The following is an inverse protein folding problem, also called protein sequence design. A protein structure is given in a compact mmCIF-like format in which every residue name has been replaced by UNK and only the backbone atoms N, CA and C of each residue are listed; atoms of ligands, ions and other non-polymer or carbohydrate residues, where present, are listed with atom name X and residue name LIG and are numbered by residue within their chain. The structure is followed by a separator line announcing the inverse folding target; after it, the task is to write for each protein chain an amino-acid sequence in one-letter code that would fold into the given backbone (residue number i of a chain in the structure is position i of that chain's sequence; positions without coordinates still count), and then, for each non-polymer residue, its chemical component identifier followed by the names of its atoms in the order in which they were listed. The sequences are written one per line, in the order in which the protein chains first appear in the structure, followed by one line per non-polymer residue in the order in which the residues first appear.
data_IF_562539954699
#
_entry.id   IF_562539954699
#
_cell.length_a   1.000
_cell.length_b   1.000
_cell.length_c   1.000
_cell.angle_alpha   90.00
_cell.angle_beta   90.00
_cell.angle_gamma   90.00
#
_symmetry.space_group_name_H-M   'P 1'
#
loop_
_entity.id
_entity.type
_entity.pdbx_description
1 polymer ?
#
# COMPACT_ATOMS: atom_id res chain seq x y z
N UNK A 1 33.41 23.01 -43.68
CA UNK A 1 32.97 22.83 -42.48
C UNK A 1 31.15 23.29 -42.47
N UNK A 2 30.83 21.97 -42.43
CA UNK A 2 29.30 22.14 -43.40
C UNK A 2 28.93 21.88 -41.31
N UNK A 3 28.37 22.60 -40.76
CA UNK A 3 27.86 22.63 -39.42
C UNK A 3 26.43 21.91 -40.11
N UNK A 4 25.72 21.10 -39.74
CA UNK A 4 24.97 20.16 -40.08
C UNK A 4 23.46 21.10 -38.79
N UNK A 5 22.90 22.02 -39.60
CA UNK A 5 21.86 22.74 -39.20
C UNK A 5 21.09 22.00 -38.94
N UNK A 6 20.15 21.41 -37.60
CA UNK A 6 19.02 21.20 -37.31
C UNK A 6 18.96 21.21 -35.80
N UNK A 7 18.11 21.88 -35.01
CA UNK A 7 17.73 21.60 -33.64
C UNK A 7 16.01 21.68 -34.60
N UNK A 8 15.82 20.21 -34.51
CA UNK A 8 14.40 19.73 -34.64
C UNK A 8 13.95 20.11 -33.49
N UNK A 9 12.62 21.01 -33.17
CA UNK A 9 11.96 21.31 -31.92
C UNK A 9 11.15 19.92 -31.70
N UNK A 10 11.76 19.12 -30.45
CA UNK A 10 11.08 18.42 -29.95
C UNK A 10 10.52 18.40 -29.15
N UNK A 11 9.55 17.62 -28.52
CA UNK A 11 8.90 17.17 -27.17
C UNK A 11 8.68 15.87 -27.27
N UNK A 12 9.30 15.56 -25.68
CA UNK A 12 9.49 13.77 -25.57
C UNK A 12 8.53 13.84 -24.60
N UNK A 13 7.57 13.58 -25.53
CA UNK A 13 6.23 13.35 -25.35
C UNK A 13 5.71 11.68 -24.95
N UNK A 14 4.84 10.99 -24.29
CA UNK A 14 4.62 9.84 -24.56
C UNK A 14 3.44 9.89 -25.64
N UNK A 15 3.22 9.09 -26.18
CA UNK A 15 1.94 8.77 -27.14
C UNK A 15 0.55 8.51 -26.65
N UNK A 16 1.27 7.62 -25.04
CA UNK A 16 -0.08 7.00 -24.57
C UNK A 16 0.65 6.77 -22.72
N UNK A 17 -0.45 7.57 -22.47
CA UNK A 17 -0.68 6.95 -20.86
C UNK A 17 -1.71 6.40 -20.50
N UNK A 18 -1.23 5.62 -19.12
CA UNK A 18 -2.65 4.92 -18.92
C UNK A 18 -3.20 5.05 -17.39
N UNK A 19 -4.26 5.57 -16.74
CA UNK A 19 -4.81 5.56 -15.83
C UNK A 19 -6.22 4.97 -15.58
N UNK A 20 -7.17 5.89 -14.49
CA UNK A 20 -8.11 5.07 -14.20
C UNK A 20 -9.49 6.09 -13.68
N UNK A 21 -10.43 5.65 -13.39
CA UNK A 21 -11.59 6.95 -13.32
C UNK A 21 -11.54 6.62 -11.42
N UNK A 22 -11.34 8.00 -10.94
CA UNK A 22 -11.36 8.91 -9.40
C UNK A 22 -10.41 8.52 -8.94
N UNK A 23 -9.08 8.60 -9.48
CA UNK A 23 -7.43 8.34 -9.47
C UNK A 23 -6.87 9.63 -10.06
N UNK A 24 -5.37 9.82 -10.14
CA UNK A 24 -4.87 10.53 -11.21
C UNK A 24 -4.01 10.04 -11.79
N UNK A 25 -3.31 11.04 -12.72
CA UNK A 25 -1.79 10.72 -13.93
C UNK A 25 -1.26 12.15 -13.78
N UNK A 26 0.04 11.44 -13.97
CA UNK A 26 1.27 12.52 -14.41
C UNK A 26 1.10 12.08 -15.73
N UNK A 27 0.94 12.73 -16.71
CA UNK A 27 1.86 12.96 -18.12
C UNK A 27 2.65 13.92 -18.30
N UNK A 28 4.16 12.55 -18.36
CA UNK A 28 5.16 12.74 -18.40
C UNK A 28 5.74 13.53 -19.50
N UNK A 29 6.61 15.12 -19.54
CA UNK A 29 6.38 15.45 -21.05
C UNK A 29 7.83 16.66 -20.22
N UNK A 30 8.61 16.57 -21.51
CA UNK A 30 9.87 17.14 -21.37
C UNK A 30 10.12 18.00 -22.92
N UNK A 31 10.89 19.53 -23.03
CA UNK A 31 10.89 20.12 -24.43
C UNK A 31 12.19 20.51 -24.49
N UNK A 32 12.35 20.89 -25.77
CA UNK A 32 13.38 21.41 -26.05
C UNK A 32 13.30 22.47 -27.41
N UNK A 33 12.73 23.73 -26.84
CA UNK A 33 12.60 25.10 -27.12
C UNK A 33 12.82 26.02 -25.76
N UNK A 34 13.19 27.09 -26.72
CA UNK A 34 14.04 27.55 -27.98
C UNK A 34 15.48 27.01 -26.98
N UNK A 35 16.25 27.43 -28.28
CA UNK A 35 17.48 26.42 -28.34
C UNK A 35 18.20 27.60 -26.83
N UNK A 36 19.75 26.98 -26.51
CA UNK A 36 20.06 27.64 -25.49
C UNK A 36 20.64 29.19 -25.94
N UNK A 37 20.90 29.74 -24.66
CA UNK A 37 21.93 31.40 -25.89
C UNK A 37 20.59 32.25 -25.50
N UNK A 38 19.35 32.10 -25.93
CA UNK A 38 18.03 32.87 -26.17
C UNK A 38 18.08 33.46 -24.79
N UNK A 39 18.20 35.07 -24.88
CA UNK A 39 17.46 35.95 -24.28
C UNK A 39 15.89 35.83 -24.13
N UNK A 40 15.14 35.38 -22.82
CA UNK A 40 14.02 35.09 -22.71
C UNK A 40 13.29 36.06 -21.53
N UNK A 41 12.44 36.63 -21.57
CA UNK A 41 11.94 37.68 -20.23
C UNK A 41 10.63 36.77 -19.51
N UNK A 42 10.18 35.80 -20.09
CA UNK A 42 9.07 35.06 -19.39
C UNK A 42 9.16 33.75 -19.62
N UNK A 43 8.20 32.76 -18.91
CA UNK A 43 8.63 31.48 -19.93
C UNK A 43 6.71 31.19 -19.32
N UNK A 44 5.86 30.52 -19.93
CA UNK A 44 4.60 30.51 -20.02
C UNK A 44 4.56 29.00 -20.39
N UNK A 45 4.46 27.82 -19.58
CA UNK A 45 3.78 26.30 -20.26
C UNK A 45 2.16 26.23 -20.14
N UNK A 46 1.73 25.67 -21.16
CA UNK A 46 0.33 25.85 -21.73
C UNK A 46 -0.23 24.12 -21.70
N UNK A 47 -1.48 23.51 -21.47
CA UNK A 47 -1.79 22.69 -22.06
C UNK A 47 -3.11 22.63 -22.84
N UNK A 48 -3.37 22.14 -23.94
CA UNK A 48 -4.71 22.25 -24.75
C UNK A 48 -4.47 20.63 -25.07
N UNK A 49 -6.25 20.88 -24.82
CA UNK A 49 -6.77 19.46 -25.89
C UNK A 49 -6.39 19.89 -27.36
N UNK A 50 -6.76 18.54 -28.28
CA UNK A 50 -6.63 19.07 -30.08
C UNK A 50 -7.39 19.92 -30.29
N UNK A 51 -9.01 20.19 -29.70
CA UNK A 51 -9.87 21.62 -30.01
C UNK A 51 -9.24 22.59 -29.71
N UNK A 52 -8.00 23.28 -29.26
CA UNK A 52 -7.74 24.14 -28.50
C UNK A 52 -8.18 24.63 -27.14
N UNK A 53 -8.96 23.97 -26.54
CA UNK A 53 -9.18 24.08 -25.18
C UNK A 53 -8.04 23.94 -24.06
N UNK A 54 -7.90 25.14 -23.41
CA UNK A 54 -6.61 25.50 -22.27
C UNK A 54 -7.28 24.50 -21.57
N UNK A 55 -6.60 23.39 -20.96
CA UNK A 55 -6.56 22.17 -19.96
C UNK A 55 -5.79 22.62 -18.73
N UNK A 56 -5.12 23.53 -18.76
CA UNK A 56 -3.44 23.98 -18.14
C UNK A 56 -3.23 25.28 -18.15
N UNK A 57 -3.31 26.21 -17.07
CA UNK A 57 -2.12 27.50 -17.52
C UNK A 57 -2.27 28.26 -16.09
N UNK A 58 -1.31 29.28 -16.10
CA UNK A 58 -0.77 30.09 -14.60
C UNK A 58 -2.28 30.61 -14.27
N UNK A 59 -2.81 31.32 -14.84
CA UNK A 59 -4.12 32.03 -15.28
C UNK A 59 -5.22 31.13 -15.16
N UNK A 60 -5.56 30.73 -13.77
CA UNK A 60 -6.94 29.83 -13.46
C UNK A 60 -8.32 30.11 -14.03
N UNK A 61 -8.39 31.57 -14.89
CA UNK A 61 -9.65 31.86 -15.77
C UNK A 61 -9.74 31.66 -16.64
N UNK A 62 -8.32 31.34 -17.22
CA UNK A 62 -7.94 30.94 -18.28
C UNK A 62 -8.59 29.33 -19.03
N UNK A 63 -8.51 28.04 -17.94
CA UNK A 63 -8.76 27.07 -17.96
C UNK A 63 -10.30 26.67 -18.32
N UNK A 64 -10.31 25.79 -19.20
CA UNK A 64 -12.01 25.18 -19.25
C UNK A 64 -12.48 24.91 -17.92
N UNK A 65 -13.55 24.75 -17.70
CA UNK A 65 -14.43 24.85 -16.37
C UNK A 65 -13.89 23.18 -16.15
N UNK A 66 -14.41 21.87 -16.66
CA UNK A 66 -14.12 20.90 -16.73
C UNK A 66 -12.77 20.49 -16.03
N UNK A 67 -11.66 21.14 -15.85
CA UNK A 67 -10.24 21.19 -16.01
C UNK A 67 -10.01 22.42 -14.76
N UNK A 68 -10.30 22.71 -14.48
CA UNK A 68 -10.28 23.95 -13.35
C UNK A 68 -10.32 23.39 -12.24
N UNK A 69 -9.07 23.60 -11.24
CA UNK A 69 -8.69 22.96 -10.10
C UNK A 69 -8.56 21.60 -9.73
N UNK A 70 -8.18 20.98 -11.30
CA UNK A 70 -8.40 19.42 -11.62
C UNK A 70 -6.74 19.20 -11.99
N UNK A 71 -6.02 19.93 -13.05
CA UNK A 71 -4.97 20.26 -13.27
C UNK A 71 -4.19 21.07 -12.78
N UNK A 72 -2.35 20.53 -12.64
CA UNK A 72 -1.36 21.04 -11.86
C UNK A 72 -0.30 20.99 -13.07
N UNK A 73 0.70 21.81 -13.30
CA UNK A 73 2.21 21.38 -13.87
C UNK A 73 3.13 20.86 -12.37
N UNK A 74 3.77 20.03 -12.60
CA UNK A 74 4.38 19.02 -11.49
C UNK A 74 5.90 19.22 -12.24
N UNK A 75 6.10 19.58 -13.13
CA UNK A 75 7.01 19.84 -14.09
C UNK A 75 7.59 21.37 -13.54
N UNK A 76 8.66 21.77 -13.73
CA UNK A 76 9.41 23.28 -13.46
C UNK A 76 9.50 23.21 -15.38
N UNK A 77 8.80 24.49 -15.91
CA UNK A 77 8.90 25.01 -16.91
C UNK A 77 10.89 25.62 -17.22
N UNK A 78 11.48 25.69 -15.97
CA UNK A 78 12.58 26.02 -16.66
C UNK A 78 13.32 25.25 -17.08
N UNK A 79 13.76 24.21 -16.29
CA UNK A 79 13.84 23.15 -16.41
C UNK A 79 13.69 22.14 -17.73
N UNK A 80 12.88 22.65 -18.70
CA UNK A 80 12.44 21.95 -19.84
C UNK A 80 11.17 20.71 -19.55
N UNK A 81 10.87 20.65 -18.10
CA UNK A 81 9.91 20.15 -17.69
C UNK A 81 8.42 20.48 -17.86
N UNK A 82 7.66 19.63 -18.83
CA UNK A 82 6.37 20.30 -18.60
C UNK A 82 5.24 19.13 -18.40
N UNK A 83 5.57 18.61 -17.47
CA UNK A 83 5.18 17.45 -16.70
C UNK A 83 3.89 17.37 -16.18
N UNK A 84 2.09 17.43 -16.53
CA UNK A 84 0.90 17.75 -16.52
C UNK A 84 0.53 16.93 -15.47
N UNK A 85 0.09 16.54 -14.07
CA UNK A 85 -1.15 16.48 -13.39
C UNK A 85 -2.72 16.28 -14.00
N UNK A 86 -3.75 15.62 -13.88
CA UNK A 86 -4.64 15.76 -13.58
C UNK A 86 -5.37 14.83 -12.69
N UNK A 87 -6.05 15.48 -11.77
CA UNK A 87 -6.92 14.85 -10.28
C UNK A 87 -7.88 15.44 -9.68
N UNK A 88 -9.41 14.93 -9.92
CA UNK A 88 -9.10 13.14 -10.24
C UNK A 88 -9.05 13.49 -11.89
N UNK A 89 -8.86 11.89 -12.19
CA UNK A 89 -9.41 11.57 -13.32
C UNK A 89 -10.26 11.10 -13.90
N UNK A 90 -11.06 11.64 -15.01
CA UNK A 90 -12.42 11.06 -15.21
C UNK A 90 -12.75 10.21 -16.76
N UNK A 91 -13.45 10.16 -16.93
CA UNK A 91 -13.65 9.01 -18.08
C UNK A 91 -13.64 10.08 -19.52
N UNK A 92 -14.32 11.13 -19.15
CA UNK A 92 -14.30 12.26 -20.10
C UNK A 92 -12.90 13.12 -20.52
N UNK A 93 -11.83 12.88 -20.05
CA UNK A 93 -10.33 13.36 -20.11
C UNK A 93 -9.58 12.25 -21.05
N UNK A 94 -10.12 11.46 -21.82
CA UNK A 94 -9.23 10.74 -22.87
C UNK A 94 -8.04 11.28 -23.49
N UNK A 95 -8.64 13.04 -23.51
CA UNK A 95 -7.95 13.52 -24.73
C UNK A 95 -8.09 13.21 -26.04
N UNK A 96 -7.09 14.06 -27.00
CA UNK A 96 -5.49 14.20 -26.74
C UNK A 96 -5.12 15.39 -26.02
N UNK A 97 -4.10 15.65 -25.87
CA UNK A 97 -3.58 16.88 -25.51
C UNK A 97 -2.37 16.99 -26.44
N UNK A 98 -2.24 18.40 -26.37
CA UNK A 98 -0.46 18.40 -26.31
C UNK A 98 -0.23 19.66 -25.91
N UNK A 99 1.42 19.83 -26.08
CA UNK A 99 1.92 21.13 -25.02
C UNK A 99 2.15 22.39 -25.76
N UNK A 100 2.02 23.42 -25.29
CA UNK A 100 2.41 24.97 -25.72
C UNK A 100 3.20 25.67 -24.54
N UNK A 101 4.52 26.68 -25.24
CA UNK A 101 4.98 26.97 -24.62
C UNK A 101 5.34 28.25 -25.30
N UNK A 102 4.98 29.45 -24.36
CA UNK A 102 5.04 31.17 -24.76
C UNK A 102 6.38 31.51 -24.05
N UNK A 103 7.21 32.46 -24.70
CA UNK A 103 8.28 32.89 -24.16
C UNK A 103 8.40 34.32 -24.56
N UNK A 104 8.38 34.92 -23.41
CA UNK A 104 8.25 36.64 -23.27
C UNK A 104 9.62 37.21 -24.18
N UNK A 105 9.16 38.21 -25.16
CA UNK A 105 10.32 38.59 -26.14
C UNK A 105 11.17 37.48 -26.96
N UNK A 106 10.72 36.66 -27.62
CA UNK A 106 10.36 35.06 -28.40
C UNK A 106 9.42 34.98 -29.36
N UNK A 107 10.22 34.15 -29.96
CA UNK A 107 8.53 33.22 -31.07
C UNK A 107 8.01 32.30 -29.79
N UNK A 108 7.03 31.78 -29.65
CA UNK A 108 6.02 31.33 -29.40
C UNK A 108 5.75 29.60 -29.48
N UNK A 109 5.43 28.38 -29.59
CA UNK A 109 5.56 27.40 -29.51
C UNK A 109 4.73 26.33 -29.81
N UNK A 110 3.77 25.74 -30.24
CA UNK A 110 2.75 24.62 -29.95
C UNK A 110 3.45 23.19 -30.70
N UNK A 111 3.45 22.25 -29.83
CA UNK A 111 3.84 20.70 -30.15
C UNK A 111 2.64 20.20 -30.69
N UNK A 112 1.84 20.47 -31.83
CA UNK A 112 0.08 20.47 -32.19
C UNK A 112 0.60 18.88 -32.90
N UNK A 113 1.64 18.23 -33.34
CA UNK A 113 2.02 16.99 -34.00
C UNK A 113 2.20 15.85 -32.80
N UNK A 114 2.70 16.39 -31.54
CA UNK A 114 3.13 15.54 -30.49
C UNK A 114 1.59 15.64 -29.70
N UNK A 115 1.04 14.63 -29.89
CA UNK A 115 0.03 14.58 -28.86
C UNK A 115 -0.19 13.55 -27.76
N UNK A 116 -0.78 13.44 -27.05
CA UNK A 116 -1.09 12.44 -25.50
C UNK A 116 -2.53 11.89 -25.35
N UNK A 117 -2.36 10.74 -25.48
CA UNK A 117 -3.55 10.21 -25.24
C UNK A 117 -3.87 9.75 -23.58
N UNK A 118 -5.18 9.64 -22.63
CA UNK A 118 -4.85 8.70 -21.88
C UNK A 118 -5.68 7.34 -22.34
N UNK A 119 -5.45 6.23 -21.60
CA UNK A 119 -6.06 4.78 -21.76
C UNK A 119 -6.82 4.77 -20.87
N UNK A 120 -7.51 4.74 -20.39
CA UNK A 120 -8.39 4.42 -19.45
C UNK A 120 -8.21 2.12 -18.76
N UNK A 121 -7.90 2.39 -17.70
CA UNK A 121 -7.91 0.64 -17.40
C UNK A 121 -8.46 0.42 -16.02
N UNK A 122 -8.78 -0.29 -15.47
CA UNK A 122 -9.41 -1.22 -14.38
C UNK A 122 -8.23 -0.76 -13.60
N UNK A 123 -9.18 -0.04 -12.24
CA UNK A 123 -8.68 -0.01 -11.05
C UNK A 123 -7.64 -1.03 -10.34
N UNK A 124 -6.11 -0.74 -10.37
CA UNK A 124 -5.90 -2.12 -9.90
C UNK A 124 -6.03 -2.60 -8.34
N UNK A 125 -5.81 -3.78 -7.96
CA UNK A 125 -6.27 -4.31 -6.84
C UNK A 125 -4.87 -4.41 -6.25
N UNK A 126 -4.63 -4.05 -4.89
CA UNK A 126 -3.40 -4.06 -3.64
C UNK A 126 -3.21 -5.28 -3.77
N UNK A 127 -1.75 -5.99 -3.66
CA UNK A 127 -1.52 -7.35 -3.68
C UNK A 127 -0.72 -6.76 -2.27
N UNK A 128 -1.24 -8.40 -1.19
CA UNK A 128 -0.65 -8.17 0.64
C UNK A 128 -0.35 -9.31 0.22
N UNK A 129 1.01 -9.36 0.95
CA UNK A 129 2.27 -10.77 1.40
C UNK A 129 2.61 -10.69 2.76
N UNK A 130 2.42 -11.83 3.66
CA UNK A 130 3.15 -11.99 4.65
C UNK A 130 3.26 -13.20 4.87
N UNK A 131 4.07 -13.31 6.16
CA UNK A 131 4.17 -15.27 6.29
C UNK A 131 3.46 -15.16 6.75
N UNK A 132 2.60 -16.89 6.50
CA UNK A 132 1.30 -17.28 7.46
C UNK A 132 1.94 -17.74 9.09
N UNK A 133 2.93 -18.33 9.01
CA UNK A 133 3.14 -18.80 10.16
C UNK A 133 4.49 -18.42 10.96
N UNK A 134 3.99 -17.92 11.94
CA UNK A 134 4.97 -16.42 12.71
C UNK A 134 5.00 -17.16 13.78
N UNK A 135 5.96 -16.99 14.88
CA UNK A 135 6.21 -17.08 16.31
C UNK A 135 6.20 -16.24 17.48
N UNK A 136 4.83 -16.35 18.32
CA UNK A 136 4.92 -15.14 19.58
C UNK A 136 6.69 -14.62 19.76
N UNK A 137 6.35 -13.14 19.40
CA UNK A 137 7.26 -12.15 20.31
C UNK A 137 8.42 -12.05 18.85
N UNK A 138 8.07 -12.64 17.88
CA UNK A 138 8.95 -12.60 15.90
C UNK A 138 8.92 -11.27 15.88
N UNK A 139 9.69 -10.38 15.00
CA UNK A 139 9.74 -9.26 14.39
C UNK A 139 9.28 -10.15 12.72
N UNK A 140 7.65 -9.81 12.09
CA UNK A 140 7.52 -9.76 11.41
C UNK A 140 6.87 -8.44 10.27
N UNK A 141 7.47 -9.06 8.86
CA UNK A 141 7.20 -8.24 7.38
C UNK A 141 6.25 -8.33 6.48
N UNK A 142 4.94 -7.51 6.38
CA UNK A 142 4.46 -7.84 5.87
C UNK A 142 4.45 -6.75 4.26
N UNK A 143 3.86 -6.84 3.32
CA UNK A 143 4.37 -6.01 2.06
C UNK A 143 2.65 -6.09 1.44
N UNK A 144 2.16 -4.54 0.97
CA UNK A 144 1.28 -4.40 0.56
C UNK A 144 1.73 -3.42 -1.01
N UNK A 145 1.40 -4.01 -1.90
CA UNK A 145 2.00 -2.87 -3.23
C UNK A 145 0.37 -2.91 -4.60
N UNK A 146 0.74 -1.69 -5.05
CA UNK A 146 0.19 -1.72 -6.37
C UNK A 146 0.31 -0.41 -7.41
N UNK A 147 -0.12 -0.38 -8.28
CA UNK A 147 0.61 0.15 -9.51
C UNK A 147 -0.47 1.30 -9.37
N UNK A 148 0.22 2.16 -9.84
CA UNK A 148 -0.42 3.65 -10.09
C UNK A 148 -0.09 4.65 -11.25
N UNK A 149 -0.41 5.73 -11.55
CA UNK A 149 -0.29 6.59 -12.64
C UNK A 149 0.82 7.82 -12.34
N UNK A 150 0.57 8.20 -10.91
CA UNK A 150 0.79 9.62 -10.25
C UNK A 150 1.92 9.93 -9.40
N UNK A 151 3.33 9.72 -9.99
CA UNK A 151 4.45 9.89 -9.09
C UNK A 151 4.20 10.91 -7.88
N UNK A 152 3.96 12.20 -8.70
CA UNK A 152 3.96 13.20 -7.57
C UNK A 152 2.82 13.15 -6.57
N UNK A 153 1.90 12.53 -6.09
CA UNK A 153 1.07 11.71 -5.44
C UNK A 153 0.74 10.71 -4.89
N UNK A 154 1.63 9.70 -4.87
CA UNK A 154 1.17 8.40 -4.48
C UNK A 154 0.19 8.39 -3.76
N UNK A 155 -0.24 6.58 -3.76
CA UNK A 155 -1.60 5.88 -2.95
C UNK A 155 -1.07 6.38 -1.43
N UNK A 156 -1.97 6.21 -0.33
CA UNK A 156 -1.83 6.10 0.73
C UNK A 156 -2.52 4.61 1.71
N UNK A 157 -1.25 4.64 2.50
CA UNK A 157 -1.66 3.05 3.07
C UNK A 157 -1.75 2.68 4.31
N UNK A 158 -2.96 2.24 4.49
CA UNK A 158 -3.73 2.09 5.98
C UNK A 158 -3.62 0.34 6.13
N UNK A 159 -3.07 -0.37 7.31
CA UNK A 159 -3.18 -1.39 7.74
C UNK A 159 -3.63 -1.61 8.90
N UNK A 160 -4.12 -2.51 8.98
CA UNK A 160 -5.24 -3.17 10.04
C UNK A 160 -4.27 -3.15 11.39
N UNK A 161 -3.33 -3.52 11.43
CA UNK A 161 -2.22 -3.81 12.83
C UNK A 161 -0.95 -2.25 12.77
N UNK A 162 -1.06 -2.28 14.03
CA UNK A 162 -0.17 -1.11 13.93
C UNK A 162 1.17 -1.83 14.08
N UNK A 163 2.43 -0.69 13.53
CA UNK A 163 3.44 -0.92 13.28
C UNK A 163 4.49 -0.26 12.95
N UNK A 164 5.70 -0.15 12.56
CA UNK A 164 6.58 0.47 11.78
C UNK A 164 6.04 0.39 10.60
N UNK A 165 6.46 1.65 9.48
CA UNK A 165 5.56 1.43 8.29
C UNK A 165 6.91 2.12 7.60
N UNK A 166 7.40 1.45 6.30
CA UNK A 166 8.24 1.95 5.54
C UNK A 166 7.25 2.10 4.03
N UNK A 167 7.62 3.12 3.15
CA UNK A 167 6.94 3.36 1.71
C UNK A 167 8.10 3.11 0.75
N UNK A 168 7.46 3.02 -0.27
CA UNK A 168 8.48 2.31 -1.10
C UNK A 168 7.97 2.88 -2.76
N UNK A 169 9.06 3.50 -3.68
CA UNK A 169 8.33 3.83 -4.76
C UNK A 169 9.19 3.32 -5.83
N UNK A 170 8.81 2.52 -6.79
CA UNK A 170 9.53 2.09 -8.31
C UNK A 170 8.42 2.72 -9.52
N UNK A 171 9.59 3.34 -10.14
CA UNK A 171 8.75 3.59 -11.85
C UNK A 171 8.79 2.12 -12.55
N UNK A 172 7.81 2.12 -13.26
CA UNK A 172 7.32 1.06 -14.03
C UNK A 172 7.45 1.36 -15.67
N UNK A 173 7.52 0.68 -16.44
CA UNK A 173 7.50 1.23 -17.99
C UNK A 173 5.72 1.62 -17.90
N UNK A 174 5.92 3.06 -18.97
CA UNK A 174 4.77 3.12 -19.56
C UNK A 174 3.97 4.36 -18.52
N UNK A 175 4.87 4.89 -17.80
CA UNK A 175 4.42 5.69 -17.07
C UNK A 175 3.64 5.51 -15.70
N UNK A 176 3.66 3.69 -15.47
CA UNK A 176 2.99 3.46 -14.09
C UNK A 176 4.44 3.37 -12.99
N UNK A 177 4.11 3.48 -12.02
CA UNK A 177 4.76 3.27 -10.55
C UNK A 177 3.99 2.14 -10.01
N UNK A 178 4.79 1.85 -9.28
CA UNK A 178 4.71 0.35 -8.00
C UNK A 178 5.01 0.90 -6.86
N UNK A 179 3.71 1.58 -5.74
CA UNK A 179 3.92 2.00 -4.87
C UNK A 179 3.93 0.36 -3.76
N UNK A 180 4.48 0.68 -2.66
CA UNK A 180 4.86 -0.44 -1.54
C UNK A 180 5.12 0.07 -0.03
N UNK A 181 4.07 -0.02 0.70
CA UNK A 181 4.05 -0.03 1.94
C UNK A 181 4.32 -1.70 2.96
N UNK A 182 5.55 -1.58 3.63
CA UNK A 182 6.04 -2.62 4.27
C UNK A 182 6.16 -2.11 5.70
N UNK A 183 4.63 -2.96 6.38
CA UNK A 183 4.89 -3.00 7.75
C UNK A 183 5.30 -3.71 8.78
N UNK A 184 6.05 -3.45 9.59
CA UNK A 184 6.77 -4.26 10.60
C UNK A 184 6.41 -4.59 12.30
N UNK A 185 6.10 -5.17 12.55
CA UNK A 185 5.45 -5.61 13.77
C UNK A 185 5.95 -6.23 14.53
N UNK A 186 5.75 -7.06 15.69
CA UNK A 186 6.04 -8.15 16.55
C UNK A 186 4.58 -8.93 16.66
N UNK A 187 4.85 -10.25 16.50
CA UNK A 187 3.53 -10.38 16.88
C UNK A 187 3.30 -10.80 17.90
N UNK A 188 2.44 -11.27 18.49
CA UNK A 188 1.14 -11.46 19.47
C UNK A 188 0.97 -13.03 19.52
N UNK A 189 -0.26 -13.61 20.72
CA UNK A 189 -1.12 -14.33 20.78
C UNK A 189 -1.87 -13.78 20.47
N UNK A 190 -2.65 -12.39 20.65
CA UNK A 190 -4.24 -11.88 20.03
C UNK A 190 -3.85 -11.93 18.67
N UNK A 191 -3.09 -11.82 17.98
CA UNK A 191 -3.04 -12.01 16.42
C UNK A 191 -3.07 -13.12 15.55
N UNK A 192 -3.19 -14.75 16.36
CA UNK A 192 -3.73 -15.46 16.01
C UNK A 192 -5.25 -15.63 15.58
N UNK A 193 -5.15 -16.14 14.34
CA UNK A 193 -6.38 -16.63 13.40
C UNK A 193 -6.69 -14.71 12.96
N UNK A 194 -6.28 -13.88 13.29
CA UNK A 194 -6.45 -12.44 12.61
C UNK A 194 -5.76 -12.36 10.82
N UNK A 195 -6.63 -11.56 11.13
CA UNK A 195 -6.49 -11.19 8.99
C UNK A 195 -6.11 -9.84 9.00
N UNK A 196 -4.65 -9.99 8.20
CA UNK A 196 -3.99 -8.25 8.11
C UNK A 196 -4.40 -7.87 6.67
N UNK A 197 -5.43 -6.95 6.65
CA UNK A 197 -5.71 -6.13 5.84
C UNK A 197 -5.05 -4.83 5.61
N UNK A 198 -4.82 -4.63 4.18
CA UNK A 198 -4.05 -3.39 3.65
C UNK A 198 -5.26 -2.55 2.63
N UNK A 199 -5.59 -1.09 3.08
CA UNK A 199 -6.43 -0.24 2.54
C UNK A 199 -5.90 0.66 1.63
N UNK A 200 -5.71 0.60 0.61
CA UNK A 200 -5.06 2.00 -0.31
C UNK A 200 -5.79 2.82 -0.46
N UNK A 201 -5.45 4.28 -0.41
CA UNK A 201 -6.53 5.60 -0.69
C UNK A 201 -5.87 6.49 -1.92
N UNK A 202 -6.05 6.66 -2.93
CA UNK A 202 -5.49 7.51 -4.06
C UNK A 202 -5.92 8.86 -3.60
N UNK A 203 -5.51 9.77 -4.25
CA UNK A 203 -5.89 11.31 -4.47
C UNK A 203 -7.34 11.19 -4.95
N UNK A 204 -7.20 10.99 -5.87
CA UNK A 204 -8.44 10.87 -6.00
C UNK A 204 -9.91 10.69 -5.60
N UNK A 205 -9.73 9.75 -4.48
CA UNK A 205 -10.92 9.78 -3.80
C UNK A 205 -11.00 7.94 -3.80
N UNK A 206 -10.59 7.20 -4.56
CA UNK A 206 -10.56 6.07 -4.80
C UNK A 206 -9.89 5.41 -3.81
N UNK A 207 -10.94 4.36 -2.74
CA UNK A 207 -10.57 3.38 -1.97
C UNK A 207 -10.31 1.50 -2.87
N UNK A 208 -9.08 1.24 -2.33
CA UNK A 208 -9.13 -0.21 -2.30
C UNK A 208 -8.76 -0.75 -1.18
N UNK A 209 -9.41 -2.09 -0.79
CA UNK A 209 -8.62 -3.21 0.88
C UNK A 209 -8.41 -4.08 -0.13
N UNK A 210 -7.44 -4.79 0.49
CA UNK A 210 -6.75 -6.01 -0.16
C UNK A 210 -6.38 -7.05 1.52
N UNK A 211 -6.75 -8.06 1.38
CA UNK A 211 -6.50 -8.46 2.87
C UNK A 211 -5.74 -9.72 2.28
N UNK A 212 -4.77 -10.21 3.41
CA UNK A 212 -3.40 -11.53 2.97
C UNK A 212 -4.24 -13.03 4.27
N UNK A 213 -3.64 -13.70 3.93
CA UNK A 213 -4.50 -15.08 5.08
C UNK A 213 -4.15 -14.53 6.24
N UNK A 214 -5.01 -15.35 6.86
CA UNK A 214 -4.98 -15.44 8.52
C UNK A 214 -3.73 -15.76 9.28
N UNK A 215 -3.19 -15.05 9.84
CA UNK A 215 -1.77 -14.94 10.29
C UNK A 215 -2.30 -16.19 11.39
N UNK A 216 -0.97 -17.41 11.42
CA UNK A 216 -1.29 -18.35 12.24
C UNK A 216 0.39 -18.36 13.51
N UNK A 217 0.01 -17.59 14.65
CA UNK A 217 0.95 -17.42 15.57
C UNK A 217 1.08 -18.41 16.23
N UNK A 218 2.48 -19.26 16.37
CA UNK A 218 2.59 -20.47 17.05
C UNK A 218 2.96 -19.90 18.71
N UNK A 219 2.61 -19.98 19.85
CA UNK A 219 2.73 -19.16 20.92
C UNK A 219 4.55 -19.84 21.25
N UNK A 220 5.35 -19.02 21.50
CA UNK A 220 6.59 -19.20 22.49
C UNK A 220 6.81 -19.57 23.22
N UNK A 221 5.40 -20.46 23.86
CA UNK A 221 5.70 -21.33 25.03
C UNK A 221 7.29 -22.34 25.24
N UNK A 222 8.38 -21.35 25.71
CA UNK A 222 9.27 -21.97 26.03
C UNK A 222 9.03 -22.94 27.42
N UNK A 223 9.18 -23.40 27.75
CA UNK A 223 10.36 -24.31 28.32
C UNK A 223 11.18 -23.62 29.33
N UNK A 224 10.05 -23.35 30.12
CA UNK A 224 10.52 -22.79 31.46
C UNK A 224 9.70 -23.73 32.51
N UNK A 225 9.79 -24.74 32.51
CA UNK A 225 9.77 -26.14 33.00
C UNK A 225 10.59 -26.89 32.75
N UNK A 226 11.92 -27.16 32.59
CA UNK A 226 13.16 -28.09 32.87
C UNK A 226 12.25 -29.06 33.78
N UNK A 227 12.43 -30.24 33.21
CA UNK A 227 11.96 -31.13 33.63
C UNK A 227 12.89 -31.97 35.01
N UNK A 228 13.71 -30.92 35.48
CA UNK A 228 14.92 -31.31 36.15
C UNK A 228 14.78 -30.10 37.57
N UNK A 229 13.74 -30.52 38.51
CA UNK A 229 13.71 -29.86 39.76
C UNK A 229 12.85 -31.38 40.50
N UNK A 230 13.23 -31.34 41.92
CA UNK A 230 12.73 -32.70 41.90
C UNK A 230 11.25 -32.55 42.67
N UNK A 231 10.41 -33.40 42.98
CA UNK A 231 8.94 -33.34 42.74
C UNK A 231 8.67 -32.59 44.09
N UNK A 232 8.73 -31.58 44.65
CA UNK A 232 8.64 -31.40 45.84
C UNK A 232 8.96 -29.37 46.46
N UNK A 233 8.58 -28.61 45.08
CA UNK A 233 8.87 -27.55 44.88
C UNK A 233 8.26 -26.53 44.27
N UNK A 234 6.92 -26.59 44.37
CA UNK A 234 5.86 -25.50 44.11
C UNK A 234 5.44 -24.84 45.31
N UNK A 235 6.23 -23.53 45.35
CA UNK A 235 5.93 -22.33 46.36
C UNK A 235 4.76 -21.49 45.27
N UNK A 236 3.98 -21.32 45.03
CA UNK A 236 3.04 -20.01 44.85
C UNK A 236 3.86 -18.80 45.68
N UNK A 237 4.58 -17.72 44.86
CA UNK A 237 4.72 -16.43 45.65
C UNK A 237 3.52 -15.35 45.12
N UNK A 238 2.40 -15.15 45.27
CA UNK A 238 1.36 -14.00 45.18
C UNK A 238 2.20 -12.74 46.20
N UNK A 239 2.76 -11.86 46.06
CA UNK A 239 3.19 -10.63 46.50
C UNK A 239 2.02 -10.09 47.17
N UNK A 240 1.27 -10.34 48.10
CA UNK A 240 0.58 -9.55 48.61
C UNK A 240 0.58 -8.37 49.88
N UNK A 241 0.70 -7.11 49.45
CA UNK A 241 0.95 -5.52 50.03
C UNK A 241 -0.19 -5.34 50.83
N UNK A 242 -0.07 -5.50 51.97
CA UNK A 242 -0.72 -5.32 53.65
C UNK A 242 -0.71 -5.32 54.30
N UNK A 243 -0.72 -4.55 55.14
CA UNK A 243 -0.28 -4.67 56.88
C UNK A 243 -1.86 -4.92 57.39
N UNK A 244 -1.41 -5.98 58.90
CA UNK A 244 -2.05 -6.25 60.02
C UNK A 244 -2.59 -5.22 60.89
N UNK A 245 -3.36 -5.61 61.32
CA UNK A 245 -3.57 -5.31 62.75
C UNK A 245 -4.45 -6.68 63.40
N UNK A 246 -3.78 -7.29 64.49
CA UNK A 246 -4.19 -7.64 65.58
C UNK A 246 -5.62 -7.69 66.22
N UNK A 247 -5.91 -9.46 66.94
CA UNK A 247 -6.41 -9.74 68.06
C UNK A 247 -8.37 -10.20 67.82
N UNK A 248 -8.42 -11.35 67.99
CA UNK A 248 -9.15 -11.74 68.66
C UNK A 248 -10.94 -12.32 67.84
N UNK A 249 -11.16 -12.31 67.24
CA UNK A 249 -12.69 -13.62 68.14
C UNK A 249 -13.00 -14.46 66.47
N UNK A 250 -13.39 -15.74 66.84
CA UNK A 250 -13.61 -17.12 65.86
C UNK A 250 -14.74 -16.83 65.90
N UNK A 251 -15.26 -16.33 64.42
CA UNK A 251 -16.33 -16.08 63.53
C UNK A 251 -16.56 -17.00 63.05
N UNK A 252 -17.47 -17.77 62.66
CA UNK A 252 -17.63 -19.04 61.32
C UNK A 252 -17.63 -18.06 59.86
N UNK A 253 -17.23 -18.35 58.94
CA UNK A 253 -17.30 -17.59 57.61
C UNK A 253 -17.11 -18.85 56.12
N UNK A 254 -18.17 -18.90 55.39
CA UNK A 254 -18.46 -20.22 54.62
C UNK A 254 -17.02 -20.39 53.91
N UNK A 255 -16.64 -22.03 53.92
CA UNK A 255 -16.01 -22.08 52.35
C UNK A 255 -16.90 -22.61 51.05
N UNK A 256 -16.64 -21.22 50.27
CA UNK A 256 -17.06 -21.10 49.05
C UNK A 256 -15.97 -22.64 47.91
N UNK A 257 -16.33 -23.73 47.54
CA UNK A 257 -16.24 -24.03 46.97
C UNK A 257 -16.26 -24.14 45.34
N UNK A 258 -14.78 -23.35 44.98
CA UNK A 258 -14.53 -23.42 43.03
C UNK A 258 -14.70 -25.05 42.59
N UNK A 259 -15.53 -25.07 42.32
CA UNK A 259 -15.75 -26.54 41.68
C UNK A 259 -14.76 -26.06 39.47
N UNK A 260 -13.85 -26.93 39.76
CA UNK A 260 -13.08 -26.44 38.35
C UNK A 260 -14.29 -27.90 37.36
N UNK A 261 -15.29 -27.52 36.50
CA UNK A 261 -15.44 -28.79 35.43
C UNK A 261 -14.26 -28.84 34.31
N UNK A 262 -13.93 -30.29 34.40
CA UNK A 262 -13.60 -30.64 33.11
C UNK A 262 -14.21 -30.92 32.74
N UNK A 263 -14.86 -30.77 31.28
CA UNK A 263 -15.85 -31.30 30.44
C UNK A 263 -15.02 -30.81 28.98
N UNK A 264 -15.42 -31.57 28.06
CA UNK A 264 -15.13 -32.12 26.66
C UNK A 264 -13.65 -32.14 26.02
N UNK A 265 -13.16 -33.33 26.18
CA UNK A 265 -12.40 -33.90 25.16
C UNK A 265 -13.75 -34.85 24.69
N UNK A 266 -14.08 -34.76 22.92
CA UNK A 266 -14.73 -35.45 22.43
C UNK A 266 -14.34 -35.15 20.75
N UNK A 267 -14.07 -35.85 20.24
CA UNK A 267 -13.77 -36.20 18.36
C UNK A 267 -12.86 -36.76 17.64
N UNK A 268 -12.24 -38.10 18.04
CA UNK A 268 -13.14 -39.26 17.43
C UNK A 268 -12.68 -39.20 15.82
N UNK A 269 -11.93 -40.60 15.14
CA UNK A 269 -11.80 -41.14 13.97
C UNK A 269 -10.37 -41.62 13.97
N UNK A 270 -10.52 -42.90 13.51
CA UNK A 270 -11.38 -44.10 13.91
C UNK A 270 -10.23 -45.10 13.91
N UNK A 271 -10.03 -46.65 14.36
CA UNK A 271 -9.70 -47.40 14.52
C UNK A 271 -10.45 -48.66 14.68
N UNK A 272 -10.82 -49.71 13.75
CA UNK A 272 -11.36 -50.83 14.35
C UNK A 272 -11.04 -51.99 14.68
N UNK A 273 -11.52 -52.59 15.91
CA UNK A 273 -11.61 -53.51 16.68
C UNK A 273 -10.88 -54.96 16.12
N UNK A 274 -9.84 -55.68 16.87
CA UNK A 274 -9.67 -56.76 16.74
C UNK A 274 -10.77 -58.02 17.18
N UNK A 275 -11.26 -58.87 17.06
CA UNK A 275 -12.06 -59.84 17.23
C UNK A 275 -11.20 -61.94 17.71
N UNK A 276 -11.38 -61.93 19.04
CA UNK A 276 -10.55 -63.19 19.02
C UNK A 276 -11.29 -64.19 18.94
N UNK A 277 -11.09 -65.45 17.92
CA UNK A 277 -11.71 -66.60 18.43
C UNK A 277 -10.37 -67.92 18.63
N UNK A 278 -10.88 -69.17 19.33
CA UNK A 278 -10.38 -69.97 20.18
C UNK A 278 -9.84 -71.28 18.99
N UNK A 279 -8.61 -71.53 19.53
CA UNK A 279 -7.92 -72.76 19.55
C UNK A 279 -8.65 -74.21 18.57
N UNK A 280 -7.28 -75.00 18.32
CA UNK A 280 -7.29 -76.19 18.09
C UNK A 280 -6.55 -76.00 16.68
N UNK A 281 -6.68 -77.29 16.03
CA UNK A 281 -5.73 -78.42 16.19
C UNK A 281 -5.02 -78.51 15.02
N UNK A 282 -3.68 -79.71 14.96
CA UNK A 282 -3.08 -80.76 14.14
C UNK A 282 -2.22 -80.46 12.87
N UNK A 283 -1.02 -80.85 12.90
CA UNK A 283 0.01 -81.64 12.56
C UNK A 283 -0.15 -81.81 10.81
N UNK A 284 0.25 -81.58 9.98
CA UNK A 284 1.14 -82.57 9.45
C UNK A 284 2.26 -81.33 8.74
#
# INVERSE_FOLDING_TARGET
MGVFKWPLFFVFLWFKVQGFDGSCVVIPCSYNYPEPGKQITGRTGIWHTKTNDVIYHKDNNQIKQEFKGRTELVGDITQKNCSLKINPLRQSDRGPFYFRIELGGYNQYSYRNNEVSITFISAPQPTVSVKEEVVEGQTVSASCSVSHSCPSSPPEFTWTHSGEKRFQSQQLTDGQWKATSVLTFKATKADHNKRLSCTVRYKGGLMREQASNVLKVKCNVCALWSPVLPAWSILCFLTESYQAPRQRDMALIPLRLCTLNLDLLSSSSVWQTTRWAKSASHSL
#
